data_IF_868860732979
#
_entry.id   IF_868860732979
#
_cell.length_a   1.000
_cell.length_b   1.000
_cell.length_c   1.000
_cell.angle_alpha   90.00
_cell.angle_beta   90.00
_cell.angle_gamma   90.00
#
_symmetry.space_group_name_H-M   'P 1'
#
loop_
_entity.id
_entity.type
_entity.pdbx_description
1 polymer ?
#
# COMPACT_ATOMS: atom_id res chain seq x y z
N UNK A 1 -27.59 -6.30 12.77
CA UNK A 1 -28.27 -7.01 11.53
C UNK A 1 -27.59 -8.26 11.80
N UNK A 2 -28.05 -9.11 12.83
CA UNK A 2 -27.42 -9.95 13.16
C UNK A 2 -27.72 -10.96 11.42
N UNK A 3 -26.35 -11.60 11.09
CA UNK A 3 -26.23 -12.08 10.04
C UNK A 3 -26.75 -14.04 10.48
N UNK A 4 -27.68 -15.06 10.07
CA UNK A 4 -28.07 -16.01 10.82
C UNK A 4 -27.19 -17.20 10.76
N UNK A 5 -26.58 -17.38 11.29
CA UNK A 5 -25.27 -18.30 11.20
C UNK A 5 -25.76 -20.00 11.45
N UNK A 6 -26.85 -20.33 11.33
CA UNK A 6 -27.51 -21.74 11.71
C UNK A 6 -26.84 -22.62 10.59
N UNK A 7 -26.36 -22.40 9.62
CA UNK A 7 -25.74 -22.80 8.65
C UNK A 7 -24.23 -23.41 8.90
N UNK A 8 -24.14 -24.69 8.72
CA UNK A 8 -22.56 -25.10 8.90
C UNK A 8 -21.56 -23.88 8.06
N UNK A 9 -21.77 -23.15 8.32
CA UNK A 9 -20.69 -22.43 7.38
C UNK A 9 -20.12 -21.17 8.35
N UNK A 10 -19.26 -20.77 7.51
CA UNK A 10 -18.56 -19.01 8.00
C UNK A 10 -19.56 -18.19 7.31
N UNK A 11 -19.90 -16.70 8.61
CA UNK A 11 -20.23 -15.50 8.23
C UNK A 11 -20.00 -15.29 6.61
N UNK A 12 -18.72 -15.42 5.94
CA UNK A 12 -18.41 -15.08 4.65
C UNK A 12 -18.81 -16.24 3.51
N UNK A 13 -19.11 -17.83 3.73
CA UNK A 13 -19.68 -18.84 3.11
C UNK A 13 -21.33 -18.41 2.76
N UNK A 14 -21.67 -18.17 3.41
CA UNK A 14 -23.22 -17.25 3.46
C UNK A 14 -23.33 -16.43 2.94
N UNK A 15 -22.59 -15.54 2.72
CA UNK A 15 -22.85 -14.00 2.04
C UNK A 15 -22.28 -14.49 0.63
N UNK A 16 -20.84 -15.74 -0.06
CA UNK A 16 -20.62 -15.85 -0.81
C UNK A 16 -21.82 -16.24 -2.04
N UNK A 17 -22.70 -16.88 -1.16
CA UNK A 17 -23.46 -17.74 -1.95
C UNK A 17 -24.82 -17.25 -2.91
N UNK A 18 -24.76 -15.84 -2.04
CA UNK A 18 -25.44 -14.48 -3.04
C UNK A 18 -24.59 -13.72 -3.36
N UNK A 19 -23.35 -13.83 -3.60
CA UNK A 19 -22.69 -12.47 -4.12
C UNK A 19 -22.89 -12.53 -5.88
N UNK A 20 -22.72 -11.26 -6.59
CA UNK A 20 -22.32 -10.98 -7.85
C UNK A 20 -21.67 -11.70 -8.56
N UNK A 21 -22.04 -12.24 -9.15
CA UNK A 21 -21.07 -13.24 -10.45
C UNK A 21 -20.54 -12.26 -11.38
N UNK A 22 -21.09 -11.09 -12.30
CA UNK A 22 -20.75 -10.91 -13.65
C UNK A 22 -20.85 -9.32 -13.30
N UNK A 23 -20.10 -8.94 -14.05
CA UNK A 23 -20.11 -7.61 -14.22
C UNK A 23 -21.57 -6.58 -14.81
N UNK A 24 -22.06 -7.12 -15.57
CA UNK A 24 -23.54 -7.12 -15.86
C UNK A 24 -24.25 -6.89 -14.71
N UNK A 25 -24.34 -7.43 -13.93
CA UNK A 25 -25.22 -7.75 -12.14
C UNK A 25 -24.88 -5.87 -11.88
N UNK A 26 -23.25 -6.02 -12.01
CA UNK A 26 -23.04 -4.81 -11.25
C UNK A 26 -23.33 -3.35 -11.64
N UNK A 27 -23.85 -3.48 -13.18
CA UNK A 27 -23.90 -2.59 -14.04
C UNK A 27 -26.50 -2.16 -13.92
N UNK A 28 -26.39 -2.86 -13.35
CA UNK A 28 -28.35 -2.95 -12.83
C UNK A 28 -27.53 -2.10 -11.63
N UNK A 29 -26.75 -2.40 -10.99
CA UNK A 29 -26.73 -1.30 -9.80
C UNK A 29 -26.02 0.11 -9.70
N UNK A 30 -25.40 -0.12 -10.56
CA UNK A 30 -24.08 1.41 -10.79
C UNK A 30 -24.41 2.29 -12.22
N UNK A 31 -24.68 3.12 -12.59
CA UNK A 31 -24.41 3.50 -13.56
C UNK A 31 -23.63 3.96 -14.20
N UNK A 32 -23.49 4.27 -15.68
CA UNK A 32 -21.96 3.96 -15.97
C UNK A 32 -20.74 5.19 -15.98
N UNK A 33 -19.65 5.37 -15.50
CA UNK A 33 -18.84 6.06 -15.28
C UNK A 33 -18.87 7.67 -15.61
N UNK A 34 -18.75 8.34 -15.51
CA UNK A 34 -18.45 9.85 -16.49
C UNK A 34 -17.61 9.78 -16.93
N UNK A 35 -17.20 10.18 -18.37
CA UNK A 35 -16.33 9.99 -19.66
C UNK A 35 -15.23 10.60 -18.97
N UNK A 36 -15.27 11.87 -18.22
CA UNK A 36 -14.07 12.57 -17.61
C UNK A 36 -13.27 11.73 -16.68
N UNK A 37 -14.10 10.48 -15.66
CA UNK A 37 -13.17 9.73 -15.11
C UNK A 37 -12.49 8.76 -15.71
N UNK A 38 -12.97 8.48 -16.99
CA UNK A 38 -12.44 7.48 -17.53
C UNK A 38 -11.25 8.12 -18.63
N UNK A 39 -11.32 9.43 -19.36
CA UNK A 39 -10.48 9.86 -19.83
C UNK A 39 -8.80 10.95 -19.09
N UNK A 40 -9.26 10.85 -18.05
CA UNK A 40 -7.86 11.19 -16.95
C UNK A 40 -7.11 10.02 -16.34
N UNK A 41 -7.34 8.83 -16.80
CA UNK A 41 -6.43 7.26 -16.69
C UNK A 41 -5.43 7.63 -18.16
N UNK A 42 -4.40 7.71 -18.31
CA UNK A 42 -3.22 7.81 -19.08
C UNK A 42 -2.23 6.79 -19.02
N UNK A 43 -1.16 6.62 -19.79
CA UNK A 43 0.04 6.08 -19.75
C UNK A 43 0.82 6.19 -19.24
N UNK A 44 1.43 7.44 -18.59
CA UNK A 44 2.30 8.04 -18.78
C UNK A 44 2.42 9.32 -17.30
N UNK A 45 3.36 9.43 -16.99
CA UNK A 45 3.77 10.46 -16.18
C UNK A 45 3.60 12.00 -16.35
N UNK A 46 2.80 12.85 -16.00
CA UNK A 46 2.84 14.26 -16.26
C UNK A 46 4.03 15.10 -15.22
N UNK A 47 4.12 16.39 -16.61
CA UNK A 47 5.32 17.28 -15.16
C UNK A 47 4.80 17.21 -13.58
N UNK A 48 2.86 17.11 -13.59
CA UNK A 48 2.28 17.70 -12.58
C UNK A 48 2.22 15.99 -11.37
N UNK A 49 1.93 15.25 -12.04
CA UNK A 49 1.88 13.76 -11.77
C UNK A 49 3.34 13.54 -11.29
N UNK A 50 4.37 14.06 -11.73
CA UNK A 50 5.97 13.57 -11.35
C UNK A 50 6.08 15.01 -9.90
N UNK A 51 5.94 16.07 -10.13
CA UNK A 51 5.50 16.70 -8.99
C UNK A 51 4.98 16.14 -7.88
N UNK A 52 3.33 15.84 -7.87
CA UNK A 52 3.01 15.25 -6.73
C UNK A 52 3.83 13.84 -5.94
N UNK A 53 4.45 12.88 -6.81
CA UNK A 53 5.47 11.71 -6.52
C UNK A 53 6.45 12.87 -5.38
N UNK A 54 7.10 13.78 -6.39
CA UNK A 54 8.07 14.47 -5.04
C UNK A 54 7.90 15.25 -4.47
N UNK A 55 6.54 15.21 -3.59
CA UNK A 55 5.94 15.60 -2.45
C UNK A 55 5.06 14.84 -1.81
N UNK A 56 4.93 13.55 -2.43
CA UNK A 56 4.84 12.60 -1.29
C UNK A 56 5.90 11.36 -0.78
N UNK A 57 5.55 11.46 0.85
CA UNK A 57 6.53 10.83 1.78
C UNK A 57 5.75 9.27 2.40
N UNK A 58 4.60 9.20 1.68
CA UNK A 58 3.96 7.61 1.45
C UNK A 58 3.13 7.16 0.54
N UNK A 59 3.96 5.68 0.11
CA UNK A 59 3.21 5.13 -1.16
C UNK A 59 3.12 3.86 -0.31
N UNK A 60 1.19 3.05 -0.69
CA UNK A 60 0.99 1.83 -0.88
C UNK A 60 1.63 0.99 -2.06
N UNK A 61 2.10 0.14 -2.05
CA UNK A 61 2.25 -0.89 -2.81
C UNK A 61 1.53 -2.28 -2.62
N UNK A 62 0.95 -2.27 -3.55
CA UNK A 62 -0.21 -3.64 -3.83
C UNK A 62 0.36 -4.57 -5.06
N UNK A 63 0.58 -5.83 -4.41
CA UNK A 63 1.08 -6.69 -5.10
C UNK A 63 0.15 -8.19 -5.25
N UNK A 64 0.36 -9.09 -6.01
CA UNK A 64 -0.23 -10.40 -5.73
C UNK A 64 0.70 -11.68 -6.23
N UNK A 65 0.56 -12.82 -5.87
CA UNK A 65 1.50 -14.16 -6.38
C UNK A 65 0.19 -14.69 -7.38
N UNK A 66 1.72 -15.50 -7.84
CA UNK A 66 0.73 -16.35 -9.20
C UNK A 66 -0.96 -17.31 -8.69
N UNK A 67 -1.05 -17.23 -7.53
CA UNK A 67 -2.32 -17.90 -6.86
C UNK A 67 -2.94 -17.04 -6.90
N UNK A 68 -2.85 -15.44 -6.85
CA UNK A 68 -3.56 -13.94 -6.62
C UNK A 68 -3.81 -14.13 -5.00
N UNK A 69 -3.21 -14.62 -3.92
CA UNK A 69 -3.23 -13.94 -2.95
C UNK A 69 -2.37 -12.24 -3.28
N UNK A 70 -3.52 -11.65 -2.25
CA UNK A 70 -2.92 -10.36 -2.41
C UNK A 70 -1.89 -10.06 -1.29
N UNK A 71 -1.26 -8.86 -1.28
CA UNK A 71 -0.57 -8.47 -0.69
C UNK A 71 -0.62 -6.65 -0.54
N UNK A 72 -0.20 -5.69 0.41
CA UNK A 72 -0.43 -4.73 0.27
C UNK A 72 0.61 -3.79 1.59
N UNK A 73 1.35 -3.40 1.22
CA UNK A 73 2.39 -2.99 1.84
C UNK A 73 2.93 -1.48 1.99
N UNK A 74 2.85 -0.39 2.63
CA UNK A 74 2.93 1.09 3.15
C UNK A 74 4.68 1.05 2.56
N UNK A 75 5.18 1.59 1.92
CA UNK A 75 6.28 2.09 1.50
C UNK A 75 6.66 3.64 2.14
N UNK A 76 7.67 4.43 2.78
CA UNK A 76 7.56 5.61 3.53
C UNK A 76 9.24 5.71 3.39
N UNK A 77 9.25 7.19 3.14
CA UNK A 77 10.50 8.09 3.41
C UNK A 77 10.33 9.74 3.46
N UNK A 78 11.39 10.45 3.31
CA UNK A 78 11.34 12.13 2.72
C UNK A 78 10.92 11.99 1.79
N UNK A 79 9.81 13.36 1.55
CA UNK A 79 9.34 13.87 0.45
C UNK A 79 10.15 13.42 -1.07
N UNK A 80 9.50 12.62 -1.85
CA UNK A 80 10.41 12.54 -2.86
C UNK A 80 11.33 11.43 -3.07
N UNK A 81 10.95 10.29 -2.14
CA UNK A 81 11.66 8.97 -1.82
C UNK A 81 11.68 8.10 -2.95
N UNK A 82 10.30 8.06 -4.03
CA UNK A 82 10.83 7.86 -5.23
C UNK A 82 11.04 8.69 -6.07
N UNK A 83 11.82 7.99 -7.17
CA UNK A 83 12.60 8.72 -7.88
C UNK A 83 11.78 8.57 -9.07
N UNK A 84 12.03 9.49 -10.07
CA UNK A 84 10.89 9.16 -11.74
C UNK A 84 12.51 9.65 -12.03
N UNK A 85 12.90 8.52 -13.26
CA UNK A 85 13.67 8.55 -13.92
C UNK A 85 12.83 8.94 -15.29
N UNK A 86 12.33 8.46 -15.89
CA UNK A 86 11.57 9.33 -17.20
C UNK A 86 9.76 9.30 -17.32
N UNK A 87 9.19 9.55 -18.50
CA UNK A 87 7.75 9.74 -18.85
C UNK A 87 6.80 8.19 -18.08
N UNK A 88 7.75 7.30 -17.98
CA UNK A 88 6.64 5.80 -17.58
C UNK A 88 7.60 5.43 -16.56
N UNK A 89 8.83 5.67 -15.72
CA UNK A 89 9.72 4.65 -14.86
C UNK A 89 9.96 5.38 -13.65
N UNK A 90 9.29 4.34 -12.40
CA UNK A 90 9.37 5.39 -11.26
C UNK A 90 10.52 4.37 -10.63
N UNK A 91 11.25 4.09 -9.74
CA UNK A 91 12.12 3.83 -8.97
C UNK A 91 11.34 4.09 -7.40
N UNK A 92 11.11 2.96 -6.96
CA UNK A 92 11.23 2.73 -5.25
C UNK A 92 12.29 2.53 -4.87
N UNK A 93 13.23 2.80 -3.73
CA UNK A 93 14.14 2.38 -3.01
C UNK A 93 13.64 1.42 -1.82
N UNK A 94 14.13 -0.31 -2.18
CA UNK A 94 13.80 -1.49 -0.39
C UNK A 94 14.55 -0.76 0.74
N UNK A 95 13.62 -0.38 1.81
CA UNK A 95 14.39 0.02 3.09
C UNK A 95 14.55 -1.51 3.56
N UNK A 96 15.58 -1.59 4.65
CA UNK A 96 15.78 -2.69 5.43
C UNK A 96 14.45 -2.83 6.38
N UNK A 97 13.60 -3.70 5.91
CA UNK A 97 12.34 -3.72 7.15
C UNK A 97 12.52 -5.26 7.40
N UNK A 98 11.01 -5.51 7.86
CA UNK A 98 11.35 -7.69 8.72
C UNK A 98 11.74 -8.46 8.03
N UNK A 99 12.18 -7.94 6.42
CA UNK A 99 12.72 -9.54 5.86
C UNK A 99 11.84 -10.50 5.18
N UNK A 100 10.36 -10.16 5.18
CA UNK A 100 9.48 -10.90 4.54
C UNK A 100 9.68 -11.01 3.53
N UNK A 101 9.90 -9.96 2.49
CA UNK A 101 9.75 -9.77 1.10
C UNK A 101 8.91 -9.99 0.46
N UNK A 102 7.35 -9.80 0.83
CA UNK A 102 6.51 -10.50 0.10
C UNK A 102 6.30 -9.80 -1.30
N UNK A 103 6.33 -8.63 -1.04
CA UNK A 103 6.07 -7.49 -2.25
C UNK A 103 7.13 -8.14 -3.64
N UNK A 104 8.45 -8.14 -3.06
CA UNK A 104 9.40 -8.17 -3.70
C UNK A 104 9.31 -9.62 -4.76
N UNK A 105 8.96 -10.74 -3.59
CA UNK A 105 8.46 -12.07 -4.25
C UNK A 105 7.85 -12.22 -5.46
N UNK A 106 6.62 -11.70 -5.00
CA UNK A 106 5.07 -11.30 -5.85
C UNK A 106 5.58 -10.61 -7.42
N UNK A 107 6.74 -9.78 -7.31
CA UNK A 107 7.16 -9.18 -8.49
C UNK A 107 7.56 -10.05 -8.94
N UNK A 108 8.77 -10.68 -8.54
CA UNK A 108 10.04 -11.55 -9.24
C UNK A 108 8.96 -13.25 -9.88
N UNK A 109 7.75 -12.94 -9.29
CA UNK A 109 6.48 -13.82 -10.20
C UNK A 109 6.03 -13.61 -10.90
N UNK A 110 5.02 -12.49 -11.08
CA UNK A 110 4.12 -11.62 -11.79
C UNK A 110 4.16 -10.34 -12.39
N UNK A 111 5.25 -9.97 -11.82
CA UNK A 111 5.69 -8.57 -12.86
C UNK A 111 4.85 -7.56 -12.60
N UNK A 112 3.98 -7.49 -11.25
CA UNK A 112 2.85 -6.40 -11.52
C UNK A 112 2.61 -5.92 -10.45
N UNK A 113 2.16 -4.59 -10.15
CA UNK A 113 1.80 -3.80 -9.00
C UNK A 113 0.87 -2.87 -9.24
N UNK A 114 0.57 -2.20 -8.12
CA UNK A 114 -0.50 -1.24 -8.46
C UNK A 114 0.36 -0.23 -6.76
N UNK A 115 0.24 1.15 -7.20
CA UNK A 115 0.64 1.91 -6.24
C UNK A 115 -0.35 2.96 -5.95
N UNK A 116 -0.53 3.20 -4.95
CA UNK A 116 -1.18 4.48 -4.33
C UNK A 116 -0.63 5.63 -3.36
N UNK A 117 0.21 6.77 -4.43
CA UNK A 117 0.41 7.78 -3.81
C UNK A 117 -0.33 8.29 -2.69
N UNK A 118 0.26 9.00 -1.60
CA UNK A 118 -0.17 9.92 -0.73
C UNK A 118 0.38 10.96 0.06
N UNK A 119 -0.06 11.90 0.25
CA UNK A 119 0.65 13.22 -0.47
C UNK A 119 0.33 13.76 1.13
N UNK A 120 1.03 14.43 2.25
CA UNK A 120 0.54 14.84 3.48
C UNK A 120 -0.34 15.93 3.23
N UNK A 121 -1.22 16.34 3.92
CA UNK A 121 -1.77 16.90 4.31
C UNK A 121 -3.01 17.19 3.00
N UNK A 122 -2.95 16.83 1.92
CA UNK A 122 -3.93 16.91 0.54
C UNK A 122 -4.59 15.66 0.26
N UNK A 123 -6.21 15.63 0.55
CA UNK A 123 -7.53 14.92 0.39
C UNK A 123 -7.00 13.59 -1.26
N UNK A 124 -6.33 13.95 -1.88
CA UNK A 124 -6.47 13.96 -3.23
C UNK A 124 -5.38 12.95 -3.50
N UNK A 125 -5.12 11.21 -3.76
CA UNK A 125 -4.20 10.29 -3.80
C UNK A 125 -4.18 9.99 -5.55
N UNK A 126 -2.49 9.71 -5.84
CA UNK A 126 -2.39 9.07 -7.03
C UNK A 126 -2.54 7.56 -7.00
N UNK A 127 -2.89 6.81 -8.35
CA UNK A 127 -2.72 5.82 -8.80
C UNK A 127 -1.91 5.37 -9.70
N UNK A 128 -0.73 4.77 -9.72
CA UNK A 128 0.04 4.37 -10.42
C UNK A 128 -0.09 2.60 -10.81
N UNK A 129 -0.89 2.27 -11.76
CA UNK A 129 -0.59 0.65 -11.93
C UNK A 129 0.29 0.63 -13.23
N UNK A 130 1.20 -0.75 -12.94
CA UNK A 130 1.97 -1.34 -14.06
C UNK A 130 3.10 -2.20 -13.94
N UNK A 131 4.21 -2.58 -14.82
CA UNK A 131 4.91 -3.50 -14.86
C UNK A 131 5.91 -3.23 -13.87
N UNK A 132 6.11 -4.01 -13.14
CA UNK A 132 7.80 -4.02 -12.01
C UNK A 132 8.73 -4.99 -12.08
N UNK A 133 9.83 -4.75 -11.88
CA UNK A 133 11.05 -5.59 -11.66
C UNK A 133 11.76 -5.33 -10.60
N UNK A 134 12.30 -5.95 -9.97
CA UNK A 134 13.35 -5.94 -8.75
C UNK A 134 14.75 -5.85 -9.40
N UNK A 135 15.68 -4.07 -9.00
CA UNK A 135 16.91 -4.53 -9.99
C UNK A 135 18.09 -4.44 -8.35
N UNK A 136 19.00 -4.98 -8.14
CA UNK A 136 20.02 -4.50 -7.41
C UNK A 136 20.79 -3.78 -8.04
N UNK A 137 20.96 -3.23 -9.31
CA UNK A 137 22.40 -2.92 -10.07
C UNK A 137 22.77 -1.51 -9.15
N UNK A 138 23.78 -1.73 -8.99
CA UNK A 138 24.74 -0.37 -8.36
C UNK A 138 25.21 1.11 -8.41
N UNK A 139 24.87 1.15 -9.82
CA UNK A 139 24.60 2.74 -10.60
C UNK A 139 23.54 3.20 -10.15
N UNK A 140 22.23 2.55 -10.49
CA UNK A 140 21.16 2.52 -9.89
C UNK A 140 21.06 3.12 -8.55
N UNK A 141 21.44 2.33 -7.59
CA UNK A 141 21.01 2.32 -5.83
C UNK A 141 21.78 3.65 -5.67
N UNK A 142 22.86 4.07 -6.28
CA UNK A 142 24.06 4.99 -5.92
C UNK A 142 23.04 6.09 -6.04
N UNK A 143 21.94 6.45 -6.85
CA UNK A 143 21.79 7.34 -7.16
C UNK A 143 20.34 7.80 -6.44
N UNK A 144 19.79 6.75 -6.05
CA UNK A 144 18.25 6.90 -5.16
C UNK A 144 18.66 7.73 -3.56
N UNK A 145 17.31 8.32 -3.52
CA UNK A 145 17.36 8.75 -1.91
C UNK A 145 17.28 7.62 -1.21
N UNK A 146 18.01 7.60 -0.05
CA UNK A 146 18.24 6.73 1.18
C UNK A 146 17.15 6.54 1.81
N UNK A 147 16.27 5.50 2.23
CA UNK A 147 15.33 5.44 3.79
C UNK A 147 16.34 4.64 4.67
N UNK A 148 16.70 5.25 5.25
CA UNK A 148 17.91 4.87 6.12
C UNK A 148 18.82 4.47 5.74
N UNK A 149 19.17 2.85 5.61
CA UNK A 149 20.15 2.55 5.20
C UNK A 149 20.29 3.15 3.92
N UNK A 150 21.43 2.73 2.63
CA UNK A 150 21.58 2.26 1.47
C UNK A 150 21.17 1.56 1.13
N UNK A 151 20.01 1.45 0.18
CA UNK A 151 18.89 0.25 -0.48
C UNK A 151 20.36 -0.96 -1.20
N UNK A 152 20.10 -2.37 -0.51
CA UNK A 152 20.10 -3.07 -1.87
C UNK A 152 19.49 -3.42 -2.72
N UNK A 153 18.35 -3.24 -2.85
CA UNK A 153 17.46 -3.54 -3.93
C UNK A 153 16.71 -2.24 -4.47
N UNK A 154 16.16 -1.99 -5.40
CA UNK A 154 14.82 -1.50 -5.58
C UNK A 154 14.03 -1.89 -6.28
N UNK A 155 12.40 -1.52 -6.42
CA UNK A 155 11.67 -1.84 -7.29
C UNK A 155 11.16 -0.79 -8.51
N UNK A 156 11.80 -1.40 -9.36
CA UNK A 156 11.68 -0.32 -10.86
C UNK A 156 9.90 -0.63 -11.25
N UNK A 157 9.83 0.43 -11.79
CA UNK A 157 8.03 0.32 -12.01
C UNK A 157 8.24 1.14 -13.64
N UNK A 158 7.32 0.13 -14.24
CA UNK A 158 6.94 0.68 -15.60
C UNK A 158 5.20 1.13 -15.52
N UNK A 159 4.92 2.55 -15.31
CA UNK A 159 4.06 3.17 -15.51
C UNK A 159 2.74 2.70 -16.55
N UNK A 160 1.67 2.27 -16.45
CA UNK A 160 0.77 2.00 -17.77
C UNK A 160 -0.57 2.54 -17.36
N UNK A 161 -0.94 2.59 -16.26
CA UNK A 161 -2.07 3.40 -16.10
C UNK A 161 -1.66 4.41 -14.89
N UNK A 162 -1.93 5.81 -14.90
CA UNK A 162 -1.75 6.70 -13.93
C UNK A 162 -3.03 7.97 -14.19
N UNK A 163 -3.15 7.69 -12.93
CA UNK A 163 -4.67 8.82 -12.67
C UNK A 163 -4.79 9.33 -11.03
N UNK A 164 -5.29 10.73 -11.21
CA UNK A 164 -5.63 11.18 -9.72
C UNK A 164 -7.01 10.34 -9.29
N UNK A 165 -7.24 9.78 -7.87
CA UNK A 165 -8.26 9.76 -7.45
C UNK A 165 -9.15 10.55 -6.43
N UNK A 166 -10.89 10.22 -6.22
CA UNK A 166 -11.24 11.40 -5.62
C UNK A 166 -10.62 11.51 -4.06
N UNK A 167 -11.14 12.64 -4.13
CA UNK A 167 -10.06 12.88 -2.48
C UNK A 167 -11.72 12.11 -1.57
N UNK A 168 -12.75 11.76 -1.91
CA UNK A 168 -13.96 11.39 -0.78
C UNK A 168 -13.81 10.63 0.31
N UNK A 169 -12.63 9.82 -0.16
CA UNK A 169 -12.35 8.45 1.26
C UNK A 169 -11.58 9.35 2.03
N UNK A 170 -10.95 9.88 1.95
CA UNK A 170 -10.06 10.51 2.77
C UNK A 170 -10.26 11.99 3.44
N UNK A 171 -11.26 12.45 2.71
CA UNK A 171 -12.12 13.09 3.06
C UNK A 171 -12.69 12.91 4.68
N UNK A 172 -13.92 11.65 4.03
CA UNK A 172 -14.72 10.81 5.42
C UNK A 172 -14.16 10.58 6.14
N UNK A 173 -12.53 9.94 5.93
CA UNK A 173 -12.36 9.48 7.34
C UNK A 173 -11.37 10.76 7.89
N UNK A 174 -11.73 11.58 7.50
CA UNK A 174 -10.62 12.37 8.44
C UNK A 174 -9.18 12.49 8.27
N UNK A 175 -8.54 11.99 7.49
CA UNK A 175 -7.42 11.18 7.24
C UNK A 175 -6.20 12.57 7.92
N UNK A 176 -6.39 13.81 7.76
CA UNK A 176 -5.64 14.66 7.68
C UNK A 176 -6.07 15.62 8.76
N UNK A 177 -7.07 14.99 10.01
CA UNK A 177 -7.71 16.11 10.84
C UNK A 177 -7.42 14.92 12.42
N UNK A 178 -6.02 15.59 12.70
CA UNK A 178 -5.33 14.45 14.01
C UNK A 178 -6.68 14.66 15.08
N UNK A 179 -6.92 15.99 15.32
CA UNK A 179 -8.26 16.15 16.40
C UNK A 179 -9.24 15.37 16.29
N UNK A 180 -9.79 14.56 15.09
CA UNK A 180 -10.73 14.25 15.17
C UNK A 180 -10.41 12.56 15.36
N UNK A 181 -9.40 12.32 15.29
CA UNK A 181 -8.88 10.66 15.31
C UNK A 181 -9.20 10.61 16.69
N UNK A 182 -9.92 9.22 16.76
CA UNK A 182 -9.51 8.61 18.27
C UNK A 182 -8.46 8.80 19.42
N UNK A 183 -8.39 8.97 20.29
CA UNK A 183 -7.24 9.09 21.64
C UNK A 183 -6.26 7.44 21.03
N UNK A 184 -5.28 7.39 21.19
CA UNK A 184 -4.24 6.51 21.87
C UNK A 184 -4.86 5.54 22.54
N UNK A 185 -5.16 5.81 23.43
CA UNK A 185 -5.56 4.90 24.73
C UNK A 185 -6.92 4.55 24.64
N UNK A 186 -7.40 4.88 23.51
CA UNK A 186 -8.73 4.33 22.92
C UNK A 186 -8.44 2.98 22.21
N UNK A 187 -7.47 2.67 21.78
CA UNK A 187 -7.10 1.74 20.59
C UNK A 187 -6.37 0.83 21.23
N UNK A 188 -6.06 -0.55 20.95
CA UNK A 188 -5.12 -1.52 21.15
C UNK A 188 -3.65 -1.18 20.65
N UNK A 189 -2.86 -1.26 21.13
CA UNK A 189 -1.54 -0.78 20.99
C UNK A 189 -0.91 -1.79 20.17
N UNK A 190 -0.12 -1.85 19.18
CA UNK A 190 0.60 -2.67 18.26
C UNK A 190 0.92 -4.29 18.71
N UNK A 191 1.42 -3.56 20.39
CA UNK A 191 2.13 -4.77 21.14
C UNK A 191 1.28 -5.67 21.72
N UNK A 192 0.15 -5.19 21.70
CA UNK A 192 -0.99 -6.05 22.46
C UNK A 192 -2.08 -6.60 21.20
N UNK A 193 -1.90 -6.61 20.19
CA UNK A 193 -2.10 -6.99 18.89
C UNK A 193 -1.46 -8.10 18.46
N UNK A 194 0.19 -7.47 18.67
CA UNK A 194 1.07 -8.97 18.35
C UNK A 194 1.16 -10.08 19.43
N UNK A 195 0.93 -9.85 20.37
CA UNK A 195 0.84 -10.96 21.81
C UNK A 195 -0.61 -11.34 21.56
N UNK A 196 -1.68 -11.12 21.16
CA UNK A 196 -2.98 -11.65 20.69
C UNK A 196 -2.65 -12.63 19.49
N UNK A 197 -2.33 -12.43 18.23
CA UNK A 197 -1.78 -13.09 17.10
C UNK A 197 -0.67 -14.36 17.43
N UNK A 198 0.28 -13.98 18.55
CA UNK A 198 1.58 -14.84 18.23
C UNK A 198 0.69 -16.48 19.54
N UNK A 199 -0.01 -15.43 20.59
CA UNK A 199 -0.36 -16.63 21.78
C UNK A 199 0.16 -17.68 22.48
N UNK A 200 1.52 -17.35 22.49
CA UNK A 200 2.58 -18.26 23.04
C UNK A 200 2.82 -18.03 24.76
N UNK A 201 2.66 -19.41 25.17
CA UNK A 201 3.17 -19.65 26.55
C UNK A 201 4.45 -19.04 27.49
N UNK A 202 3.90 -17.84 28.17
CA UNK A 202 5.15 -17.12 28.94
C UNK A 202 5.30 -15.72 27.58
N UNK A 203 4.98 -15.70 26.76
CA UNK A 203 5.72 -14.16 26.33
C UNK A 203 4.29 -12.92 27.34
N UNK A 204 5.03 -11.86 27.12
CA UNK A 204 4.58 -10.63 28.02
C UNK A 204 4.28 -9.50 27.07
N UNK A 205 3.57 -8.54 27.60
CA UNK A 205 3.24 -7.48 26.63
C UNK A 205 4.72 -7.03 26.67
N UNK A 206 5.67 -7.10 27.58
CA UNK A 206 6.39 -5.93 27.79
C UNK A 206 7.87 -6.03 27.03
N UNK A 207 8.24 -7.60 26.94
CA UNK A 207 8.59 -8.39 26.12
C UNK A 207 8.53 -7.92 24.51
N UNK A 208 7.58 -7.69 24.03
CA UNK A 208 6.71 -7.10 22.76
C UNK A 208 7.49 -5.90 22.54
N UNK A 209 6.94 -5.04 23.86
CA UNK A 209 6.90 -3.38 24.02
C UNK A 209 8.58 -3.34 23.22
N UNK A 210 9.60 -4.45 24.26
CA UNK A 210 10.98 -4.34 24.08
C UNK A 210 11.67 -4.55 22.52
N UNK A 211 11.05 -5.37 22.31
CA UNK A 211 11.70 -6.05 21.17
C UNK A 211 11.55 -4.73 20.13
N UNK A 212 10.38 -4.01 20.21
CA UNK A 212 9.37 -2.99 19.11
C UNK A 212 10.18 -1.90 19.29
N UNK A 213 10.74 -1.16 20.19
CA UNK A 213 11.49 -0.33 20.64
C UNK A 213 12.94 -0.49 20.25
N UNK A 214 13.54 -2.08 20.42
CA UNK A 214 14.94 -2.42 19.97
C UNK A 214 14.89 -2.12 18.14
N UNK A 215 13.72 -2.64 17.56
CA UNK A 215 13.69 -2.82 16.48
C UNK A 215 13.97 -1.42 15.54
N UNK A 216 12.94 -0.40 16.19
CA UNK A 216 12.92 0.58 15.79
C UNK A 216 14.31 1.26 16.14
N UNK A 217 14.94 1.67 16.89
CA UNK A 217 16.34 1.52 17.13
C UNK A 217 17.01 1.63 16.46
N UNK A 218 17.09 0.16 15.96
CA UNK A 218 18.14 -0.73 15.21
C UNK A 218 17.97 -0.48 13.66
N UNK A 219 16.56 -0.41 13.35
CA UNK A 219 16.06 -0.37 11.72
C UNK A 219 15.50 0.83 10.77
N UNK A 220 14.94 1.54 12.00
CA UNK A 220 14.34 3.15 11.62
C UNK A 220 15.56 4.16 10.64
N UNK A 221 16.76 4.06 11.61
CA UNK A 221 17.65 4.62 10.65
C UNK A 221 18.82 3.79 9.55
#
# INVERSE_FOLDING_TARGET
>A
MMIDTDAAGTPFDSLQADALTSPDQLRELYPQPNQNALRKEIDHLTEETRALIGCSSLVFVASADQEGRADVTPRGGPAGFVSVLDEQTLVIPDATGNKRLDTLHNVLETGRVGLLFLIPGRPTTLRVNGRACVSARPELLSQLTPVGKPPVTALVVRAEQVYPHCPKSLMRANAWRPEQWLPADAQPSSAEVILAQLNLPGLTLEQIEEAERESLRLRYE
#
